data_IF_036705967976
#
_entry.id   IF_036705967976
#
_cell.length_a   1.000
_cell.length_b   1.000
_cell.length_c   1.000
_cell.angle_alpha   90.00
_cell.angle_beta   90.00
_cell.angle_gamma   90.00
#
_symmetry.space_group_name_H-M   'P 1'
#
loop_
_entity.id
_entity.type
_entity.pdbx_description
1 polymer ?
#
# COMPACT_ATOMS: atom_id res chain seq x y z
N UNK A 1 -0.93 51.60 18.11
CA UNK A 1 -0.43 49.90 17.69
C UNK A 1 -0.80 50.07 16.34
N UNK A 2 0.20 49.67 15.45
CA UNK A 2 -0.15 48.96 13.83
C UNK A 2 0.12 47.90 13.97
N UNK A 3 -1.26 47.37 13.61
CA UNK A 3 -1.41 45.60 13.93
C UNK A 3 -0.54 45.49 12.11
N UNK A 4 0.45 45.18 11.78
CA UNK A 4 1.50 44.87 11.09
C UNK A 4 0.84 43.82 10.00
N UNK A 5 0.24 43.87 8.55
CA UNK A 5 0.48 43.74 7.79
C UNK A 5 0.19 41.74 7.39
N UNK A 6 -1.28 40.90 7.42
CA UNK A 6 -1.56 40.17 6.82
C UNK A 6 -1.55 39.67 5.47
N UNK A 7 -0.34 39.49 4.99
CA UNK A 7 0.50 38.94 3.42
C UNK A 7 1.25 38.37 3.64
N UNK A 8 1.11 36.83 3.20
CA UNK A 8 1.76 36.01 1.79
C UNK A 8 1.25 34.47 2.12
N UNK A 9 0.46 34.36 2.40
CA UNK A 9 0.08 32.46 2.07
C UNK A 9 -1.49 33.20 1.74
N UNK A 10 -1.31 31.74 0.99
CA UNK A 10 -3.10 31.58 -0.07
C UNK A 10 -4.05 30.56 0.71
N UNK A 11 -3.92 30.26 1.65
CA UNK A 11 -4.70 29.75 2.64
C UNK A 11 -4.72 29.92 3.98
N UNK A 12 -5.83 29.81 4.55
CA UNK A 12 -6.04 30.08 5.76
C UNK A 12 -6.49 28.32 6.50
N UNK A 13 -6.60 28.22 7.71
CA UNK A 13 -7.00 26.78 8.15
C UNK A 13 -8.46 26.31 7.67
N UNK A 14 -9.39 27.23 7.95
CA UNK A 14 -10.72 27.15 7.25
C UNK A 14 -10.73 26.56 6.41
N UNK A 15 -10.20 27.40 5.06
CA UNK A 15 -10.35 26.99 3.98
C UNK A 15 -9.32 25.87 3.62
N UNK A 16 -8.57 25.52 4.01
CA UNK A 16 -8.24 24.04 4.00
C UNK A 16 -9.22 23.09 4.61
N UNK A 17 -9.69 22.85 5.76
CA UNK A 17 -10.47 22.11 6.45
C UNK A 17 -11.85 22.01 5.37
N UNK A 18 -12.04 22.89 4.71
CA UNK A 18 -13.28 22.72 3.82
C UNK A 18 -12.67 22.27 2.27
N UNK A 19 -11.80 22.32 1.70
CA UNK A 19 -11.32 21.59 0.87
C UNK A 19 -11.20 20.38 1.20
N UNK A 20 -10.63 20.01 2.49
CA UNK A 20 -10.35 18.78 3.07
C UNK A 20 -11.74 17.49 2.58
N UNK A 21 -13.21 18.22 4.16
CA UNK A 21 -14.59 18.24 3.71
C UNK A 21 -15.14 17.87 2.36
N UNK A 22 -14.86 18.69 1.50
CA UNK A 22 -15.30 19.00 -0.07
C UNK A 22 -14.92 17.82 -0.73
N UNK A 23 -13.69 17.63 -0.56
CA UNK A 23 -12.92 16.74 -1.35
C UNK A 23 -13.49 15.04 -0.63
N UNK A 24 -13.95 14.80 0.66
CA UNK A 24 -14.37 13.54 0.92
C UNK A 24 -15.84 13.20 0.91
N UNK A 25 -16.67 14.48 0.84
CA UNK A 25 -17.84 14.34 0.44
C UNK A 25 -18.11 14.15 -1.73
N UNK A 26 -17.19 14.55 -1.93
CA UNK A 26 -17.08 14.34 -3.52
C UNK A 26 -16.61 12.78 -3.91
N UNK A 27 -15.95 12.37 -3.22
CA UNK A 27 -14.46 10.91 -3.96
C UNK A 27 -15.09 10.10 -2.47
N UNK A 28 -16.22 10.46 -1.72
CA UNK A 28 -16.39 9.35 -0.46
C UNK A 28 -15.00 8.11 0.15
N UNK A 29 -14.07 9.47 0.00
CA UNK A 29 -13.12 8.97 1.07
C UNK A 29 -12.41 10.30 1.13
N UNK A 30 -10.85 9.85 2.28
CA UNK A 30 -10.49 10.54 2.76
C UNK A 30 -9.19 10.83 1.66
N UNK A 31 -8.70 12.35 1.48
CA UNK A 31 -7.70 12.60 0.74
C UNK A 31 -6.03 12.15 0.91
N UNK A 32 -5.55 11.77 0.04
CA UNK A 32 -4.02 11.81 0.79
C UNK A 32 -2.81 12.71 0.19
N UNK A 33 -2.15 13.23 0.54
CA UNK A 33 -1.57 14.84 0.04
C UNK A 33 -0.78 15.11 -0.65
N UNK A 34 -0.93 14.41 -1.66
CA UNK A 34 -0.67 14.14 -3.56
C UNK A 34 -2.32 14.13 -4.08
N UNK A 35 -3.53 13.96 -3.52
CA UNK A 35 -4.86 14.76 -4.12
C UNK A 35 -5.10 15.80 -3.85
N UNK A 36 -4.34 16.60 -3.11
CA UNK A 36 -4.93 17.91 -3.01
C UNK A 36 -3.12 19.31 -2.95
N UNK A 37 -2.85 19.00 -3.88
CA UNK A 37 -1.02 19.37 -4.55
C UNK A 37 -1.26 20.78 -4.07
N UNK A 38 -2.93 21.79 -4.19
CA UNK A 38 -2.54 23.14 -4.00
C UNK A 38 -2.86 23.64 -2.57
N UNK A 39 -3.05 22.88 -1.52
CA UNK A 39 -2.96 23.40 -0.50
C UNK A 39 -2.68 22.35 0.51
N UNK A 40 -1.81 21.32 0.23
CA UNK A 40 -0.65 20.12 1.08
C UNK A 40 0.21 20.97 1.34
N UNK A 41 0.86 21.46 0.87
CA UNK A 41 2.27 22.26 1.91
C UNK A 41 1.63 23.08 2.92
N UNK A 42 0.72 24.29 2.52
CA UNK A 42 0.22 25.04 3.68
C UNK A 42 -0.20 23.97 4.78
N UNK A 43 -1.10 23.06 4.60
CA UNK A 43 -1.82 22.33 5.22
C UNK A 43 -0.57 21.85 6.76
N UNK A 44 0.59 21.25 5.46
CA UNK A 44 1.41 21.05 7.07
C UNK A 44 2.14 21.94 7.71
N UNK A 45 2.26 22.91 6.97
CA UNK A 45 2.75 24.25 7.94
C UNK A 45 1.91 24.69 8.67
N UNK A 46 0.72 24.79 8.67
CA UNK A 46 -0.51 25.30 9.64
C UNK A 46 -0.92 24.51 10.78
N UNK A 47 -0.89 23.05 10.13
CA UNK A 47 -1.36 21.89 11.57
C UNK A 47 -0.16 20.73 11.65
N UNK A 48 0.80 21.39 11.27
CA UNK A 48 1.98 20.31 11.79
C UNK A 48 2.15 19.15 10.90
N UNK A 49 1.28 18.28 10.54
CA UNK A 49 1.21 17.74 9.56
C UNK A 49 -0.26 17.65 8.55
N UNK A 50 0.16 16.71 7.64
CA UNK A 50 -1.42 16.36 7.15
C UNK A 50 -2.19 15.82 7.75
N UNK A 51 -1.84 14.73 8.65
CA UNK A 51 -2.64 14.11 9.00
C UNK A 51 -3.33 14.44 10.46
N UNK A 52 -2.75 15.98 10.87
CA UNK A 52 -3.32 16.79 11.72
C UNK A 52 -4.81 17.20 11.17
N UNK A 53 -4.41 18.17 9.75
CA UNK A 53 -5.13 18.91 9.14
C UNK A 53 -6.66 17.46 8.83
N UNK A 54 -6.36 16.40 8.72
CA UNK A 54 -7.44 15.75 8.63
C UNK A 54 -8.48 15.34 9.51
N UNK A 55 -7.70 15.21 11.33
CA UNK A 55 -8.32 15.27 12.02
C UNK A 55 -9.00 15.87 12.72
N UNK A 56 -8.30 17.20 12.24
CA UNK A 56 -8.98 18.66 12.33
C UNK A 56 -10.28 18.67 11.68
N UNK A 57 -10.43 18.22 10.15
CA UNK A 57 -11.14 17.97 9.48
C UNK A 57 -12.26 17.59 10.27
N UNK A 58 -12.38 16.67 11.09
CA UNK A 58 -13.12 15.55 11.67
C UNK A 58 -13.13 14.36 10.70
N UNK A 59 -11.90 14.35 10.36
CA UNK A 59 -12.01 12.64 9.93
C UNK A 59 -10.95 11.45 10.30
N UNK A 60 -10.86 10.62 10.32
CA UNK A 60 -9.57 9.56 10.73
C UNK A 60 -8.80 9.38 9.28
N UNK A 61 -7.27 10.09 9.88
CA UNK A 61 -6.25 10.02 8.57
C UNK A 61 -6.00 8.70 8.25
N UNK A 62 -5.30 8.41 7.33
CA UNK A 62 -5.19 7.60 6.62
C UNK A 62 -3.45 6.85 7.40
N UNK A 63 -3.45 5.75 7.14
CA UNK A 63 -2.43 5.15 8.41
C UNK A 63 -0.92 5.60 7.82
N UNK A 64 -0.32 6.32 8.60
CA UNK A 64 1.28 7.00 8.43
C UNK A 64 2.13 5.48 8.63
N UNK A 65 3.02 5.25 7.57
CA UNK A 65 4.36 4.50 7.37
C UNK A 65 4.75 3.98 8.95
N UNK A 66 4.74 4.90 10.35
CA UNK A 66 5.10 4.14 11.66
C UNK A 66 4.44 3.77 12.36
N UNK A 67 3.17 3.71 11.78
CA UNK A 67 1.43 3.25 12.47
C UNK A 67 1.42 1.71 12.20
N UNK A 68 2.75 1.55 11.06
CA UNK A 68 2.36 -0.18 10.72
C UNK A 68 2.61 -1.15 11.67
N UNK A 69 1.27 -2.23 11.57
CA UNK A 69 1.04 -3.25 12.72
C UNK A 69 2.11 -4.04 12.50
N UNK A 70 3.15 -3.98 11.42
CA UNK A 70 4.21 -4.66 11.02
C UNK A 70 5.35 -4.09 10.74
N UNK A 71 6.54 -4.53 11.44
CA UNK A 71 8.11 -3.21 10.93
C UNK A 71 8.41 -3.85 9.98
N UNK A 72 8.97 -2.84 8.88
CA UNK A 72 9.79 -3.54 7.65
C UNK A 72 11.20 -4.06 8.77
N UNK A 73 11.65 -5.22 8.13
CA UNK A 73 12.95 -5.57 8.16
C UNK A 73 13.68 -5.60 6.65
N UNK A 74 14.73 -5.58 6.58
CA UNK A 74 16.16 -5.78 5.34
C UNK A 74 16.65 -6.99 5.62
N UNK A 75 16.26 -8.12 6.06
CA UNK A 75 16.73 -9.38 6.28
C UNK A 75 16.81 -10.29 4.52
N UNK A 76 17.28 -10.92 4.06
CA UNK A 76 17.58 -12.10 3.33
C UNK A 76 16.60 -13.14 3.41
N UNK A 77 16.11 -14.16 2.59
CA UNK A 77 15.34 -15.27 2.48
C UNK A 77 16.72 -16.44 2.26
N UNK A 78 16.26 -17.42 2.56
CA UNK A 78 17.38 -18.73 2.62
C UNK A 78 18.38 -18.50 1.42
N UNK A 79 17.35 -18.65 0.62
CA UNK A 79 18.14 -18.77 -1.13
C UNK A 79 18.54 -16.90 -1.43
N UNK A 80 18.95 -16.09 -0.50
CA UNK A 80 19.73 -15.09 -0.77
C UNK A 80 18.40 -13.48 -1.37
N UNK A 81 17.82 -13.86 -1.50
CA UNK A 81 16.46 -13.00 -1.69
C UNK A 81 16.43 -12.08 -0.44
N UNK A 82 16.03 -10.63 -0.79
CA UNK A 82 15.93 -9.77 -0.13
C UNK A 82 14.31 -9.49 0.05
N UNK A 83 13.73 -9.30 1.36
CA UNK A 83 12.42 -9.39 1.89
C UNK A 83 12.15 -8.32 2.68
N UNK A 84 11.08 -7.46 2.76
CA UNK A 84 10.95 -6.85 3.95
C UNK A 84 10.41 -6.77 5.10
N UNK A 85 9.65 -7.73 4.65
CA UNK A 85 8.83 -8.12 6.15
C UNK A 85 9.16 -9.49 6.36
N UNK A 86 8.67 -9.80 7.51
CA UNK A 86 9.00 -11.40 8.13
C UNK A 86 7.64 -12.30 7.12
N UNK A 87 6.76 -12.07 6.92
CA UNK A 87 5.74 -12.79 6.05
C UNK A 87 6.32 -13.41 4.57
N UNK A 88 7.33 -11.86 4.43
CA UNK A 88 8.00 -12.27 2.60
C UNK A 88 8.88 -13.34 2.66
N UNK A 89 9.92 -13.02 3.80
CA UNK A 89 11.15 -14.70 4.37
C UNK A 89 10.21 -15.65 4.55
N UNK A 90 8.75 -15.81 5.41
CA UNK A 90 8.34 -17.26 5.59
C UNK A 90 7.65 -17.66 4.14
N UNK A 91 7.19 -16.42 3.05
CA UNK A 91 6.62 -17.31 2.04
C UNK A 91 7.96 -17.99 0.66
N UNK A 92 9.09 -17.12 1.14
CA UNK A 92 10.39 -17.20 0.22
C UNK A 92 10.82 -18.38 0.53
N UNK A 93 11.01 -18.78 1.46
CA UNK A 93 11.46 -20.03 1.93
C UNK A 93 10.59 -20.97 1.56
N UNK A 94 9.11 -21.02 1.29
CA UNK A 94 8.21 -22.19 1.43
C UNK A 94 8.53 -21.99 0.12
N UNK A 95 8.25 -21.45 -0.90
CA UNK A 95 9.25 -21.49 -2.56
C UNK A 95 10.31 -22.35 -2.76
N UNK A 96 11.28 -21.82 -2.18
CA UNK A 96 12.85 -22.37 -1.76
C UNK A 96 12.45 -23.85 -1.49
N UNK A 97 12.33 -23.85 -0.16
CA UNK A 97 12.55 -25.64 0.24
C UNK A 97 11.14 -26.66 -0.55
N UNK A 98 10.26 -26.10 -1.62
CA UNK A 98 9.86 -26.75 -2.33
C UNK A 98 9.74 -26.89 -3.47
N UNK A 99 11.18 -26.57 -3.98
CA UNK A 99 12.01 -26.30 -5.31
C UNK A 99 11.24 -25.69 -6.14
N UNK A 100 10.54 -24.63 -5.78
CA UNK A 100 9.62 -23.87 -7.00
C UNK A 100 10.76 -22.90 -7.32
N UNK A 101 11.70 -22.65 -8.37
CA UNK A 101 11.74 -21.40 -9.21
C UNK A 101 10.93 -20.62 -9.08
N UNK A 102 11.52 -19.42 -8.33
CA UNK A 102 10.87 -17.96 -8.46
C UNK A 102 11.53 -16.70 -8.36
N UNK A 103 11.30 -15.45 -8.82
CA UNK A 103 12.44 -14.00 -8.93
C UNK A 103 11.08 -13.33 -8.31
N UNK A 104 11.79 -12.60 -7.60
CA UNK A 104 11.67 -11.61 -7.01
C UNK A 104 11.30 -10.06 -8.03
N UNK A 105 10.04 -9.32 -7.66
CA UNK A 105 9.78 -7.88 -8.08
C UNK A 105 9.84 -8.34 -9.37
N UNK A 106 8.77 -8.70 -10.24
CA UNK A 106 8.43 -8.75 -11.36
C UNK A 106 7.27 -7.91 -12.10
N UNK A 107 7.99 -7.08 -13.13
CA UNK A 107 7.18 -6.18 -13.97
C UNK A 107 5.61 -6.75 -13.68
N UNK A 108 4.21 -5.66 -13.68
CA UNK A 108 3.53 -6.06 -13.94
C UNK A 108 3.26 -5.45 -15.65
N UNK A 109 2.39 -6.08 -16.75
CA UNK A 109 2.54 -5.10 -18.18
C UNK A 109 1.71 -3.89 -18.02
N UNK A 110 2.56 -3.02 -18.12
CA UNK A 110 1.88 -1.64 -18.61
C UNK A 110 1.44 -0.57 -17.12
N UNK A 111 2.37 -0.92 -16.10
CA UNK A 111 2.51 -0.43 -14.90
C UNK A 111 3.62 -0.23 -14.30
N UNK A 112 3.77 0.19 -13.25
CA UNK A 112 4.81 0.67 -12.14
C UNK A 112 4.69 -0.71 -11.12
N UNK A 113 3.79 -1.15 -11.19
CA UNK A 113 3.68 -2.14 -10.08
C UNK A 113 4.70 -3.16 -10.19
N UNK A 114 5.16 -3.86 -9.29
CA UNK A 114 5.82 -5.16 -9.03
C UNK A 114 5.35 -6.54 -8.09
N UNK A 115 5.41 -7.12 -8.40
CA UNK A 115 4.63 -8.40 -7.98
C UNK A 115 5.90 -8.58 -7.00
N UNK A 116 5.41 -9.35 -5.91
CA UNK A 116 6.47 -9.59 -5.09
C UNK A 116 7.53 -11.13 -5.22
N UNK A 117 6.68 -11.84 -6.18
CA UNK A 117 7.29 -12.92 -6.49
C UNK A 117 6.75 -13.30 -8.10
N UNK A 118 7.35 -13.67 -8.99
CA UNK A 118 6.79 -14.60 -10.47
C UNK A 118 7.57 -15.80 -9.85
N UNK A 119 6.82 -16.99 -10.29
CA UNK A 119 7.35 -17.85 -10.73
C UNK A 119 6.87 -19.14 -12.26
N UNK A 120 7.25 -20.16 -12.58
CA UNK A 120 6.67 -20.50 -14.24
C UNK A 120 7.15 -19.77 -15.06
N UNK A 121 8.66 -18.67 -15.27
CA UNK A 121 9.20 -17.96 -16.31
C UNK A 121 7.90 -16.77 -16.19
N UNK A 122 7.56 -16.17 -15.08
CA UNK A 122 6.36 -15.19 -15.53
C UNK A 122 5.25 -15.46 -15.36
N UNK A 123 4.50 -16.33 -15.78
CA UNK A 123 3.31 -17.05 -16.17
C UNK A 123 2.32 -16.92 -15.04
N UNK A 124 2.52 -17.28 -13.67
CA UNK A 124 1.90 -16.58 -12.58
C UNK A 124 3.22 -15.98 -11.76
N UNK A 125 1.98 -15.02 -11.01
CA UNK A 125 2.58 -13.98 -10.04
C UNK A 125 2.15 -14.25 -8.58
N UNK A 126 2.73 -14.03 -8.00
CA UNK A 126 2.77 -14.56 -6.51
C UNK A 126 2.61 -13.20 -5.30
N UNK A 127 1.35 -12.83 -4.58
CA UNK A 127 1.39 -11.73 -3.91
C UNK A 127 0.83 -12.05 -2.75
N UNK A 128 1.72 -11.04 -1.85
CA UNK A 128 1.73 -11.42 -0.04
C UNK A 128 0.67 -10.09 0.12
N UNK A 129 -0.69 -9.80 -0.06
CA UNK A 129 -1.70 -8.72 0.30
C UNK A 129 -1.48 -8.74 1.89
N UNK A 130 -0.35 -8.40 2.40
CA UNK A 130 -0.39 -8.64 4.16
C UNK A 130 -1.12 -7.00 4.62
N UNK A 131 -1.43 -5.95 3.79
CA UNK A 131 -2.12 -4.95 4.31
C UNK A 131 -3.74 -4.74 3.86
N UNK A 132 -4.41 -6.13 3.36
CA UNK A 132 -5.43 -5.98 2.77
C UNK A 132 -6.09 -5.47 4.04
N UNK A 133 -7.51 -4.82 3.84
CA UNK A 133 -8.53 -4.74 4.25
C UNK A 133 -7.78 -2.97 5.59
N UNK A 134 -6.67 -3.08 5.41
CA UNK A 134 -6.22 -2.35 5.96
C UNK A 134 -6.86 -0.53 5.55
N UNK A 135 -6.94 -0.07 4.58
CA UNK A 135 -7.67 0.75 4.00
C UNK A 135 -7.86 0.72 2.53
N UNK A 136 -8.53 1.89 2.05
CA UNK A 136 -9.38 1.75 1.16
C UNK A 136 -8.56 1.69 -0.30
N UNK A 137 -7.47 2.74 0.24
CA UNK A 137 -6.30 2.69 -0.57
C UNK A 137 -5.41 1.38 -1.04
N UNK A 138 -5.42 0.70 -0.28
CA UNK A 138 -4.63 -0.55 -0.24
C UNK A 138 -5.42 -1.43 -1.54
N UNK A 139 -6.86 -1.74 -0.87
CA UNK A 139 -7.82 -2.64 -1.64
C UNK A 139 -8.07 -2.11 -2.59
N UNK A 140 -7.86 -1.05 -3.34
CA UNK A 140 -8.28 -0.80 -4.67
C UNK A 140 -6.76 -1.02 -5.69
N UNK A 141 -5.75 -0.90 -4.74
CA UNK A 141 -4.18 -1.08 -5.41
C UNK A 141 -4.41 -2.66 -5.62
N UNK A 142 -5.27 -3.84 -4.71
CA UNK A 142 -5.07 -5.03 -5.02
C UNK A 142 -6.00 -5.57 -6.29
N UNK A 143 -7.49 -4.77 -6.58
CA UNK A 143 -7.98 -5.10 -7.02
C UNK A 143 -7.58 -4.17 -8.41
N UNK A 144 -6.50 -3.48 -8.63
CA UNK A 144 -5.86 -2.92 -9.83
C UNK A 144 -5.13 -4.36 -10.87
N UNK A 145 -4.04 -4.78 -9.31
CA UNK A 145 -3.61 -5.65 -9.48
C UNK A 145 -4.39 -7.31 -10.33
N UNK A 146 -5.25 -7.30 -9.82
CA UNK A 146 -6.13 -8.70 -9.90
C UNK A 146 -6.28 -8.11 -11.45
N UNK A 147 -7.08 -6.96 -11.68
CA UNK A 147 -7.56 -6.77 -13.49
C UNK A 147 -6.25 -6.75 -14.17
N UNK A 148 -4.84 -6.11 -13.79
CA UNK A 148 -4.06 -6.58 -14.90
C UNK A 148 -3.85 -8.22 -15.03
N UNK A 149 -3.69 -8.44 -14.32
CA UNK A 149 -3.62 -10.02 -14.49
C UNK A 149 -4.45 -10.44 -15.10
N UNK A 150 -5.96 -10.53 -14.70
CA UNK A 150 -6.85 -11.23 -15.33
C UNK A 150 -7.11 -10.23 -17.13
N UNK A 151 -6.87 -9.29 -17.22
CA UNK A 151 -6.58 -8.22 -19.29
C UNK A 151 -5.31 -9.57 -19.33
N UNK A 152 -4.31 -9.73 -18.78
CA UNK A 152 -2.90 -10.24 -19.31
C UNK A 152 -2.63 -11.68 -19.39
N UNK A 153 -3.96 -12.68 -19.13
CA UNK A 153 -3.30 -14.23 -18.84
C UNK A 153 -2.97 -14.45 -17.91
N UNK A 154 -2.21 -13.88 -17.00
CA UNK A 154 -1.43 -13.82 -16.00
C UNK A 154 -1.75 -14.48 -14.64
N UNK A 155 -1.63 -15.94 -14.06
CA UNK A 155 -2.44 -16.17 -13.19
C UNK A 155 -1.87 -15.73 -11.84
N UNK A 156 -2.48 -15.11 -11.04
CA UNK A 156 -2.26 -14.69 -9.63
C UNK A 156 -2.61 -15.44 -8.23
N UNK A 157 -1.77 -15.52 -7.82
CA UNK A 157 -1.39 -16.22 -6.63
C UNK A 157 -1.67 -15.27 -5.14
N UNK A 158 -2.92 -14.69 -4.72
CA UNK A 158 -3.29 -14.39 -3.62
C UNK A 158 -3.04 -14.93 -2.16
N UNK A 159 -2.11 -13.73 -1.76
CA UNK A 159 -1.77 -14.86 -0.21
C UNK A 159 -2.13 -13.80 0.72
N UNK A 160 -2.62 -13.51 1.81
CA UNK A 160 -3.15 -12.93 3.22
C UNK A 160 -2.89 -13.19 4.46
N UNK A 161 -2.81 -12.55 5.50
CA UNK A 161 -2.13 -12.64 6.72
C UNK A 161 -2.95 -14.20 6.93
N UNK A 162 -4.23 -14.24 6.89
CA UNK A 162 -5.31 -15.80 7.43
C UNK A 162 -4.53 -16.47 6.38
N UNK A 163 -3.56 -16.53 5.71
CA UNK A 163 -2.82 -17.84 4.96
C UNK A 163 -2.14 -18.56 5.84
N UNK A 164 -1.24 -17.30 6.42
CA UNK A 164 0.31 -17.83 7.03
C UNK A 164 -0.12 -18.02 8.24
N UNK A 165 -1.20 -17.17 9.31
CA UNK A 165 -1.29 -17.30 10.44
C UNK A 165 -2.89 -17.84 10.81
N UNK A 166 -2.81 -18.22 11.89
CA UNK A 166 -1.75 -19.08 13.08
C UNK A 166 -0.94 -20.38 12.40
N UNK A 167 -2.09 -20.61 11.57
CA UNK A 167 -1.41 -22.11 10.46
C UNK A 167 -1.31 -21.78 9.08
N UNK A 168 -0.16 -22.08 8.43
CA UNK A 168 0.32 -21.84 7.12
C UNK A 168 -0.75 -23.28 6.27
N UNK A 169 -1.62 -22.25 4.97
CA UNK A 169 -2.22 -22.89 4.32
C UNK A 169 -1.63 -22.85 2.88
N UNK A 170 -0.22 -22.43 2.72
CA UNK A 170 0.82 -22.54 1.28
C UNK A 170 0.54 -23.87 0.57
N UNK A 171 0.56 -24.86 1.16
CA UNK A 171 0.25 -25.68 0.23
C UNK A 171 -0.74 -25.86 -0.29
N UNK A 172 -1.65 -25.79 0.58
CA UNK A 172 -3.34 -25.65 -0.21
C UNK A 172 -3.46 -24.68 -1.06
N UNK A 173 -2.82 -23.56 -1.15
CA UNK A 173 -2.81 -22.43 -1.74
C UNK A 173 -2.32 -22.91 -3.38
N UNK A 174 -0.95 -23.31 -3.20
CA UNK A 174 -0.20 -23.10 -4.65
C UNK A 174 -0.73 -24.66 -5.06
N UNK A 175 -1.35 -25.71 -4.35
CA UNK A 175 -2.05 -27.07 -5.32
C UNK A 175 -3.02 -26.72 -5.91
N UNK A 176 -3.44 -25.35 -6.57
CA UNK A 176 -4.23 -24.96 -7.06
C UNK A 176 -3.80 -24.57 -8.82
N UNK A 177 -2.39 -24.47 -8.57
CA UNK A 177 -1.54 -23.59 -9.40
C UNK A 177 -0.33 -24.38 -10.10
N UNK A 178 0.35 -25.26 -9.33
CA UNK A 178 1.43 -25.85 -9.95
C UNK A 178 0.35 -27.75 -9.97
#
# INVERSE_FOLDING_TARGET
MACGKLGRFKYSKDEIISFIKNYYQSMDRVPPKRDLPEISHKAVHLFGSWNNAIETAGLTPNRSHDNRMYRRINEKAEDGHKCDSASEILIDNWLHENKIEHTRNASYPNTKHLADWAIHNGKIFVEYFGLAKDSPRYDRSIQEKINICHKNNIKLVSIYPENLYPVSSLTKIFSKFL
#
